data_IF_162872550663
#
_entry.id   IF_162872550663
#
_cell.length_a   1.000
_cell.length_b   1.000
_cell.length_c   1.000
_cell.angle_alpha   90.00
_cell.angle_beta   90.00
_cell.angle_gamma   90.00
#
_symmetry.space_group_name_H-M   'P 1'
#
loop_
_entity.id
_entity.type
_entity.pdbx_description
1 polymer ?
#
# COMPACT_ATOMS: atom_id res chain seq x y z
N UNK A 1 -26.61 36.30 15.86
CA UNK A 1 -25.83 35.50 15.75
C UNK A 1 -25.88 34.41 14.81
N UNK A 2 -25.38 34.98 13.73
CA UNK A 2 -25.44 33.47 12.72
C UNK A 2 -24.31 32.46 12.74
N UNK A 3 -24.19 31.51 13.38
CA UNK A 3 -23.13 30.68 13.63
C UNK A 3 -23.13 29.72 12.43
N UNK A 4 -22.83 29.96 11.25
CA UNK A 4 -22.75 29.34 10.14
C UNK A 4 -21.34 28.11 10.83
N UNK A 5 -21.50 26.60 11.44
CA UNK A 5 -21.08 25.50 11.25
C UNK A 5 -20.76 25.36 9.49
N UNK A 6 -19.47 25.89 9.31
CA UNK A 6 -18.50 25.55 8.06
C UNK A 6 -17.98 24.65 8.36
N UNK A 7 -18.84 23.58 7.65
CA UNK A 7 -17.92 22.36 8.10
C UNK A 7 -16.22 22.04 7.30
N UNK A 8 -15.18 21.34 8.20
CA UNK A 8 -13.87 21.76 7.58
C UNK A 8 -13.85 20.52 6.34
N UNK A 9 -12.78 21.30 5.53
CA UNK A 9 -12.98 20.64 3.98
C UNK A 9 -12.15 19.57 4.61
N UNK A 10 -12.17 18.81 3.62
CA UNK A 10 -11.07 17.18 3.77
C UNK A 10 -10.11 17.46 2.87
N UNK A 11 -9.06 18.28 2.66
CA UNK A 11 -7.80 18.77 2.02
C UNK A 11 -6.87 17.12 1.92
N UNK A 12 -7.47 15.97 1.24
CA UNK A 12 -6.72 14.94 1.03
C UNK A 12 -5.21 15.17 0.10
N UNK A 13 -4.96 16.37 -0.31
CA UNK A 13 -3.98 16.42 -1.62
C UNK A 13 -3.38 17.47 -0.57
N UNK A 14 -3.42 18.46 0.38
CA UNK A 14 -2.61 18.36 1.33
C UNK A 14 -2.07 17.70 2.29
N UNK A 15 -2.83 16.77 3.11
CA UNK A 15 -2.38 15.25 3.60
C UNK A 15 -1.41 14.69 3.13
N UNK A 16 -1.51 14.22 1.46
CA UNK A 16 -0.67 13.74 1.06
C UNK A 16 0.66 13.94 0.66
N UNK A 17 0.83 15.00 0.27
CA UNK A 17 1.82 15.97 0.26
C UNK A 17 2.77 16.00 1.71
N UNK A 18 2.08 16.30 2.89
CA UNK A 18 2.86 16.35 3.93
C UNK A 18 3.48 14.65 4.01
N UNK A 19 2.37 13.83 3.60
CA UNK A 19 2.61 12.48 4.27
C UNK A 19 3.99 12.24 3.41
N UNK A 20 3.88 12.31 1.87
CA UNK A 20 5.11 12.45 1.25
C UNK A 20 6.48 12.88 1.66
N UNK A 21 6.10 14.20 2.43
CA UNK A 21 7.70 14.98 2.63
C UNK A 21 8.40 14.44 3.96
N UNK A 22 7.22 13.77 4.91
CA UNK A 22 7.38 12.81 6.19
C UNK A 22 8.61 11.37 5.77
N UNK A 23 7.68 10.72 4.99
CA UNK A 23 8.23 9.02 4.02
C UNK A 23 9.57 9.45 3.68
N UNK A 24 9.77 10.89 3.08
CA UNK A 24 10.69 11.19 2.27
C UNK A 24 12.28 10.94 3.73
N UNK A 25 11.66 11.78 4.77
CA UNK A 25 12.61 11.93 5.78
C UNK A 25 12.53 10.56 6.24
N UNK A 26 11.88 9.92 6.86
CA UNK A 26 12.22 8.56 7.29
C UNK A 26 12.93 7.40 6.22
N UNK A 27 12.96 7.18 4.95
CA UNK A 27 13.89 6.73 3.97
C UNK A 27 15.14 7.26 4.28
N UNK A 28 15.54 8.79 4.65
CA UNK A 28 16.71 8.94 4.46
C UNK A 28 17.28 8.79 5.47
N UNK A 29 16.56 8.76 6.79
CA UNK A 29 17.02 8.15 8.22
C UNK A 29 17.51 6.77 8.16
N UNK A 30 16.06 5.67 6.99
CA UNK A 30 16.84 4.30 7.14
C UNK A 30 18.28 4.55 6.32
N UNK A 31 18.13 5.29 5.75
CA UNK A 31 19.15 4.50 4.53
C UNK A 31 20.28 5.03 5.18
N UNK A 32 20.91 6.07 6.17
CA UNK A 32 21.96 6.74 6.48
C UNK A 32 22.43 6.17 7.95
N UNK A 33 21.36 5.61 8.79
CA UNK A 33 21.19 4.70 9.72
C UNK A 33 21.68 3.29 9.44
N UNK A 34 21.39 2.20 8.46
CA UNK A 34 21.18 0.81 8.23
C UNK A 34 22.34 0.69 6.97
N UNK A 35 22.24 1.67 5.54
CA UNK A 35 22.99 1.75 4.53
C UNK A 35 21.43 0.71 3.44
N UNK A 36 20.25 0.44 3.76
CA UNK A 36 19.49 -0.02 3.28
C UNK A 36 18.75 0.77 2.47
N UNK A 37 18.34 0.56 1.07
CA UNK A 37 16.96 1.65 0.50
C UNK A 37 15.82 0.74 0.52
N UNK A 38 14.46 0.75 1.66
CA UNK A 38 13.37 0.19 1.25
C UNK A 38 13.18 0.08 -0.34
N UNK A 39 12.01 -1.24 -0.74
CA UNK A 39 12.04 -1.64 -1.88
C UNK A 39 10.46 -2.14 -1.83
N UNK A 40 10.03 -1.17 -2.99
CA UNK A 40 8.77 -1.86 -2.99
C UNK A 40 8.10 -2.84 -4.44
N UNK A 41 7.83 -3.86 -4.42
CA UNK A 41 7.46 -4.91 -5.91
C UNK A 41 6.11 -4.43 -6.20
N UNK A 42 5.95 -3.97 -7.40
CA UNK A 42 4.74 -3.70 -7.87
C UNK A 42 3.94 -4.74 -8.60
N UNK A 43 3.16 -5.70 -9.35
CA UNK A 43 3.02 -6.63 -10.25
C UNK A 43 1.70 -6.24 -10.74
N UNK A 44 1.57 -6.33 -12.13
CA UNK A 44 -0.12 -6.36 -12.94
C UNK A 44 0.03 -6.71 -13.78
N UNK A 45 -1.24 -7.82 -13.81
CA UNK A 45 -0.91 -8.70 -14.61
C UNK A 45 -2.24 -8.09 -15.96
N UNK A 46 -1.91 -8.29 -17.22
CA UNK A 46 -3.07 -7.82 -18.30
C UNK A 46 -2.93 -6.07 -18.21
N UNK A 47 -3.65 -5.51 -19.23
CA UNK A 47 -3.24 -3.94 -19.93
C UNK A 47 -4.41 -3.53 -19.52
N UNK A 48 -4.78 -3.45 -18.32
CA UNK A 48 -6.22 -2.43 -17.46
C UNK A 48 -5.52 -0.90 -17.58
N UNK A 49 -6.25 -0.22 -18.32
CA UNK A 49 -5.78 1.56 -18.62
C UNK A 49 -5.61 1.66 -16.92
N UNK A 50 -6.88 1.28 -16.21
CA UNK A 50 -6.51 2.49 -14.75
C UNK A 50 -6.43 1.87 -13.91
N UNK A 51 -5.90 0.22 -13.96
CA UNK A 51 -4.51 -0.12 -13.35
C UNK A 51 -3.11 0.19 -13.90
N UNK A 52 -3.28 0.31 -15.09
CA UNK A 52 -1.96 0.85 -15.76
C UNK A 52 -1.31 2.21 -15.02
N UNK A 53 -2.53 3.40 -14.87
CA UNK A 53 -2.20 4.52 -14.06
C UNK A 53 -1.83 4.63 -12.64
N UNK A 54 -2.64 3.68 -12.42
CA UNK A 54 -1.80 3.33 -10.52
C UNK A 54 -0.97 2.82 -10.31
N UNK A 55 -0.28 1.89 -11.05
CA UNK A 55 0.78 1.57 -10.96
C UNK A 55 2.03 2.74 -11.52
N UNK A 56 2.02 3.49 -12.58
CA UNK A 56 3.05 3.93 -13.04
C UNK A 56 3.15 5.55 -12.05
N UNK A 57 1.82 5.46 -10.96
CA UNK A 57 1.76 6.35 -10.08
C UNK A 57 2.14 6.48 -9.23
N UNK A 58 2.59 4.69 -8.50
CA UNK A 58 2.97 4.33 -7.70
C UNK A 58 4.34 4.41 -7.74
N UNK A 59 5.00 3.86 -8.98
CA UNK A 59 6.51 3.26 -9.29
C UNK A 59 6.90 5.21 -9.55
N UNK A 60 6.63 5.87 -9.22
CA UNK A 60 6.88 7.32 -9.86
C UNK A 60 7.01 7.92 -8.18
N UNK A 61 6.11 7.23 -7.60
CA UNK A 61 5.90 8.26 -6.29
C UNK A 61 7.48 7.17 -4.86
N UNK A 62 7.30 5.74 -5.19
CA UNK A 62 7.88 5.42 -4.60
C UNK A 62 9.71 5.70 -5.07
N UNK A 63 9.57 6.19 -6.18
CA UNK A 63 11.27 7.07 -6.51
C UNK A 63 11.30 7.79 -6.02
N UNK A 64 10.25 9.06 -5.77
CA UNK A 64 10.45 10.60 -5.50
C UNK A 64 10.58 10.14 -3.52
N UNK A 65 10.06 9.33 -3.51
CA UNK A 65 10.73 9.58 -1.48
C UNK A 65 12.14 8.62 -1.69
N UNK A 66 12.72 8.26 -2.42
CA UNK A 66 14.09 7.65 -2.50
C UNK A 66 13.61 6.19 -2.53
N UNK A 67 12.96 5.59 -2.40
CA UNK A 67 12.91 3.72 -2.06
C UNK A 67 12.92 3.15 -3.52
N UNK A 68 13.73 2.06 -3.68
CA UNK A 68 13.48 1.22 -4.94
C UNK A 68 11.97 0.75 -5.22
N UNK A 69 12.28 0.88 -6.40
CA UNK A 69 10.32 0.36 -6.88
C UNK A 69 11.00 -0.60 -8.37
N UNK A 70 9.99 -1.77 -8.13
CA UNK A 70 10.33 -3.13 -8.91
C UNK A 70 8.76 -3.07 -9.39
N UNK A 71 8.76 -2.77 -10.97
CA UNK A 71 7.71 -3.28 -11.42
C UNK A 71 7.93 -3.94 -12.52
N UNK A 72 6.48 -5.36 -12.05
CA UNK A 72 6.77 -6.40 -13.09
C UNK A 72 4.96 -6.32 -14.06
N UNK A 73 5.57 -6.39 -15.18
CA UNK A 73 4.00 -6.15 -16.01
C UNK A 73 4.38 -7.47 -16.27
N UNK A 74 3.07 -8.32 -16.66
CA UNK A 74 2.56 -9.60 -16.94
C UNK A 74 1.27 -9.05 -18.01
N UNK A 75 1.74 -10.50 -19.02
CA UNK A 75 0.79 -10.15 -20.26
C UNK A 75 -0.36 -10.85 -19.76
N UNK A 76 -2.02 -10.78 -20.51
CA UNK A 76 -2.57 -11.13 -19.49
C UNK A 76 -3.62 -12.47 -19.69
N UNK A 77 -2.68 -12.85 -20.28
CA UNK A 77 -2.57 -14.93 -20.54
C UNK A 77 -1.60 -15.59 -19.40
N UNK A 78 -0.88 -14.93 -18.71
CA UNK A 78 -0.12 -15.43 -17.17
C UNK A 78 -0.79 -16.47 -16.98
N UNK A 79 -0.24 -17.47 -16.96
CA UNK A 79 -0.79 -18.45 -15.58
C UNK A 79 -0.53 -18.61 -14.64
N UNK A 80 -1.68 -18.60 -13.82
CA UNK A 80 -1.77 -18.92 -12.25
C UNK A 80 0.04 -19.68 -11.98
N UNK A 81 0.60 -20.27 -12.11
CA UNK A 81 1.90 -21.21 -12.18
C UNK A 81 2.73 -20.17 -11.97
N UNK A 82 3.05 -19.03 -13.63
CA UNK A 82 4.22 -18.06 -13.40
C UNK A 82 3.86 -16.86 -12.69
N UNK A 83 3.42 -16.82 -11.99
CA UNK A 83 2.74 -15.25 -10.91
C UNK A 83 2.66 -16.02 -9.96
N UNK A 84 2.87 -17.17 -9.55
CA UNK A 84 2.76 -17.92 -8.15
C UNK A 84 4.85 -17.73 -8.59
N UNK A 85 5.44 -18.15 -9.52
CA UNK A 85 6.91 -18.46 -8.96
C UNK A 85 7.23 -16.91 -9.36
N UNK A 86 6.49 -15.71 -9.66
CA UNK A 86 6.90 -14.71 -8.91
C UNK A 86 7.16 -13.95 -7.67
N UNK A 87 5.94 -14.44 -7.60
CA UNK A 87 6.19 -13.89 -6.22
C UNK A 87 6.60 -15.16 -5.19
N UNK A 88 6.74 -15.78 -5.62
CA UNK A 88 8.02 -17.20 -4.80
C UNK A 88 9.44 -16.25 -4.49
N UNK A 89 10.04 -15.20 -5.96
CA UNK A 89 11.32 -14.87 -6.14
C UNK A 89 11.38 -13.94 -5.15
N UNK A 90 9.99 -13.26 -5.24
CA UNK A 90 9.68 -11.84 -4.89
C UNK A 90 9.77 -11.73 -3.29
N UNK A 91 9.48 -12.87 -2.83
CA UNK A 91 8.94 -13.09 -0.92
C UNK A 91 10.38 -13.61 -0.83
N UNK A 92 11.63 -13.97 -1.65
CA UNK A 92 13.01 -14.25 -0.74
C UNK A 92 14.11 -13.26 -1.42
N UNK A 93 13.50 -12.64 -2.27
CA UNK A 93 14.28 -11.34 -2.58
C UNK A 93 14.72 -10.12 -1.34
N UNK A 94 15.84 -10.24 -0.70
CA UNK A 94 16.08 -9.34 0.37
C UNK A 94 15.66 -7.79 -0.21
N UNK A 95 16.02 -7.02 -1.23
CA UNK A 95 15.94 -6.31 -1.46
C UNK A 95 14.33 -5.72 -1.35
N UNK A 96 13.17 -6.61 -1.68
CA UNK A 96 11.98 -6.31 -1.67
C UNK A 96 11.28 -6.36 -0.18
N UNK A 97 11.17 -4.99 0.38
CA UNK A 97 10.58 -5.50 1.45
C UNK A 97 9.04 -5.19 1.48
N UNK A 98 8.02 -4.77 0.05
CA UNK A 98 6.66 -4.95 -0.12
C UNK A 98 6.42 -5.29 -1.09
N UNK A 99 5.50 -5.94 -1.41
CA UNK A 99 4.85 -6.62 -2.42
C UNK A 99 3.56 -6.39 -2.74
N UNK A 100 3.24 -5.63 -3.68
CA UNK A 100 1.52 -5.17 -4.21
C UNK A 100 1.20 -6.01 -5.38
N UNK A 101 0.35 -6.72 -5.31
CA UNK A 101 -0.52 -7.37 -6.67
C UNK A 101 -1.44 -6.36 -7.07
N UNK A 102 -1.52 -5.26 -8.63
CA UNK A 102 -2.23 -4.72 -8.53
C UNK A 102 -3.81 -5.40 -9.27
N UNK A 103 -4.98 -5.60 -8.15
CA UNK A 103 -6.01 -5.94 -8.81
C UNK A 103 -7.11 -4.92 -9.80
N UNK A 104 -7.94 -5.53 -10.15
CA UNK A 104 -8.86 -6.66 -10.42
C UNK A 104 -7.50 -7.46 -11.46
N UNK A 105 -7.16 -9.39 -11.15
CA UNK A 105 -6.74 -9.92 -11.89
C UNK A 105 -7.36 -11.01 -12.95
N UNK A 106 -7.24 -10.93 -13.83
CA UNK A 106 -7.87 -11.66 -15.37
C UNK A 106 -8.42 -13.28 -14.56
N UNK A 107 -9.56 -13.25 -14.50
CA UNK A 107 -10.83 -14.25 -14.44
C UNK A 107 -10.16 -15.66 -14.49
N UNK A 108 -9.19 -15.82 -15.12
CA UNK A 108 -8.51 -17.04 -14.92
C UNK A 108 -7.75 -17.42 -13.87
N UNK A 109 -7.44 -16.44 -13.16
CA UNK A 109 -6.33 -16.67 -12.36
C UNK A 109 -6.99 -16.29 -10.53
N UNK A 110 -7.14 -17.15 -9.63
CA UNK A 110 -7.00 -17.51 -8.20
C UNK A 110 -6.73 -16.09 -7.36
N UNK A 111 -7.11 -15.49 -7.25
CA UNK A 111 -6.81 -13.71 -6.58
C UNK A 111 -6.80 -14.21 -5.32
N UNK A 112 -7.78 -15.06 -4.32
CA UNK A 112 -7.16 -15.83 -3.29
C UNK A 112 -6.48 -16.17 -2.81
N UNK A 113 -5.34 -16.95 -3.71
CA UNK A 113 -4.55 -17.92 -3.71
C UNK A 113 -3.33 -16.72 -4.03
N UNK A 114 -3.18 -15.65 -5.22
CA UNK A 114 -2.23 -14.86 -4.74
C UNK A 114 -2.23 -13.92 -4.00
N UNK A 115 -3.19 -13.94 -3.49
CA UNK A 115 -2.76 -12.43 -2.19
C UNK A 115 -2.20 -13.40 -1.21
N UNK A 116 -2.85 -14.02 -0.55
CA UNK A 116 -1.96 -15.67 0.59
C UNK A 116 -1.12 -15.96 0.16
N UNK A 117 -0.32 -16.02 -1.11
CA UNK A 117 1.08 -16.36 -1.84
C UNK A 117 1.96 -15.50 -1.52
N UNK A 118 1.59 -14.14 -1.08
CA UNK A 118 2.48 -12.74 -0.87
C UNK A 118 2.83 -13.39 1.06
N UNK A 119 4.20 -13.28 1.21
CA UNK A 119 4.64 -13.26 2.45
C UNK A 119 3.62 -11.96 3.29
N UNK A 120 3.26 -12.38 4.72
CA UNK A 120 2.64 -11.42 5.13
C UNK A 120 3.04 -10.47 5.99
N UNK A 121 4.31 -10.64 5.99
CA UNK A 121 5.13 -9.09 6.40
C UNK A 121 5.56 -8.49 5.56
N UNK A 122 5.42 -8.98 4.02
CA UNK A 122 5.82 -7.64 2.78
C UNK A 122 4.01 -7.81 2.04
N UNK A 123 3.37 -8.26 2.87
CA UNK A 123 1.86 -7.80 1.98
C UNK A 123 1.37 -6.24 2.34
N UNK A 124 2.11 -5.24 1.46
CA UNK A 124 1.86 -4.10 1.56
C UNK A 124 0.61 -2.96 1.58
N UNK A 125 -0.96 -3.81 1.03
CA UNK A 125 -2.36 -3.80 0.56
C UNK A 125 -3.26 -4.28 1.78
N UNK A 126 -2.61 -5.12 2.90
CA UNK A 126 -3.12 -5.94 3.95
C UNK A 126 -4.16 -6.60 3.99
N UNK A 127 -4.25 -7.56 2.66
CA UNK A 127 -4.97 -8.47 2.08
C UNK A 127 -5.33 -9.66 2.53
N UNK A 128 -3.82 -10.16 2.46
CA UNK A 128 -3.44 -11.45 3.29
C UNK A 128 -4.09 -12.04 4.34
N UNK A 129 -4.66 -13.44 4.37
CA UNK A 129 -5.26 -13.48 5.23
C UNK A 129 -5.11 -13.88 7.16
N UNK A 130 -3.82 -13.47 7.25
CA UNK A 130 -3.16 -13.07 8.42
C UNK A 130 -3.31 -11.43 8.96
N UNK A 131 -3.31 -11.21 7.79
CA UNK A 131 -3.35 -9.74 8.23
C UNK A 131 -4.22 -9.10 8.47
N UNK A 132 -5.85 -9.82 7.75
CA UNK A 132 -7.15 -9.29 7.97
C UNK A 132 -7.25 -10.08 8.98
N UNK A 133 -6.74 -10.94 9.88
CA UNK A 133 -7.03 -11.90 10.94
C UNK A 133 -6.68 -10.84 12.33
N UNK A 134 -5.22 -10.60 12.27
CA UNK A 134 -4.61 -9.84 13.32
C UNK A 134 -5.39 -8.00 13.42
N UNK A 135 -5.46 -7.47 11.83
CA UNK A 135 -6.56 -6.55 12.14
C UNK A 135 -7.67 -6.85 12.94
N UNK A 136 -8.74 -7.70 12.77
CA UNK A 136 -9.90 -8.09 13.34
C UNK A 136 -9.90 -8.53 14.33
N UNK A 137 -8.87 -8.60 15.53
CA UNK A 137 -8.53 -9.11 16.75
C UNK A 137 -7.49 -8.16 17.44
N UNK A 138 -7.23 -6.87 17.04
CA UNK A 138 -6.51 -5.88 17.56
C UNK A 138 -5.27 -5.81 17.84
N UNK A 139 -4.39 -7.00 17.08
CA UNK A 139 -3.02 -7.27 16.62
C UNK A 139 -2.75 -6.71 15.69
N UNK A 140 -1.11 -6.18 16.07
CA UNK A 140 -0.44 -5.20 15.17
C UNK A 140 -0.02 -6.10 13.72
N UNK A 141 -0.63 -5.42 12.41
CA UNK A 141 -0.81 -5.79 11.19
C UNK A 141 -0.70 -4.77 10.12
N UNK A 142 -0.04 -5.22 8.65
CA UNK A 142 0.24 -4.22 7.65
C UNK A 142 -1.92 -3.73 7.57
N UNK A 143 -2.23 -2.45 7.37
CA UNK A 143 -3.36 -2.35 7.40
C UNK A 143 -4.14 -1.77 6.08
N UNK A 144 -5.13 -2.36 4.98
CA UNK A 144 -5.19 -1.71 4.15
C UNK A 144 -5.73 -0.09 3.98
N UNK A 145 -4.73 -0.04 2.85
CA UNK A 145 -3.90 1.60 2.53
C UNK A 145 -5.67 2.65 2.39
N UNK A 146 -6.14 2.11 1.84
CA UNK A 146 -7.75 2.80 1.66
C UNK A 146 -8.39 3.38 2.58
N UNK A 147 -8.49 2.26 3.49
CA UNK A 147 -9.41 2.77 4.65
C UNK A 147 -9.17 3.20 6.11
N UNK A 148 -7.55 2.82 5.53
CA UNK A 148 -6.80 3.90 6.95
C UNK A 148 -6.62 5.65 6.32
N UNK A 149 -6.36 5.43 4.91
CA UNK A 149 -6.21 6.77 4.44
C UNK A 149 -7.82 7.57 5.21
N UNK A 150 -8.71 7.50 4.87
CA UNK A 150 -10.57 7.44 5.20
C UNK A 150 -10.55 8.07 6.20
N UNK A 151 -10.04 7.20 7.27
CA UNK A 151 -9.63 7.15 8.71
C UNK A 151 -8.94 8.36 9.07
N UNK A 152 -7.66 8.38 8.70
CA UNK A 152 -7.32 9.57 9.14
C UNK A 152 -7.33 10.98 8.77
N UNK A 153 -8.07 11.28 7.31
CA UNK A 153 -8.90 12.19 6.60
C UNK A 153 -9.90 12.86 7.51
N UNK A 154 -11.03 11.10 8.41
CA UNK A 154 -11.96 11.32 9.29
C UNK A 154 -11.35 12.35 10.43
N UNK A 155 -10.54 11.91 10.86
CA UNK A 155 -10.12 12.21 12.30
C UNK A 155 -9.30 13.52 12.72
N UNK A 156 -8.85 14.14 11.72
CA UNK A 156 -8.48 15.47 11.82
C UNK A 156 -9.59 16.41 11.33
N UNK A 157 -10.77 15.76 10.62
CA UNK A 157 -11.50 17.02 10.11
C UNK A 157 -12.87 16.63 11.03
N UNK A 158 -12.80 15.90 11.69
CA UNK A 158 -14.32 15.41 12.39
C UNK A 158 -13.79 14.34 13.44
N UNK A 159 -12.96 15.35 14.37
CA UNK A 159 -12.93 14.45 15.49
C UNK A 159 -13.69 14.06 16.76
N UNK A 160 -14.47 13.01 17.17
CA UNK A 160 -14.98 12.28 18.52
C UNK A 160 -14.48 12.66 19.48
N UNK A 161 -15.35 12.72 20.50
CA UNK A 161 -14.75 12.12 21.84
C UNK A 161 -14.11 11.39 22.46
N UNK A 162 -14.57 9.81 21.52
CA UNK A 162 -13.96 8.43 21.81
C UNK A 162 -12.94 8.72 20.91
N UNK A 163 -12.46 8.81 20.18
CA UNK A 163 -11.06 9.40 19.19
C UNK A 163 -9.89 9.72 20.29
N UNK A 164 -10.14 11.07 21.24
CA UNK A 164 -9.59 11.66 22.03
C UNK A 164 -8.83 10.90 23.29
N UNK A 165 -9.64 9.72 23.65
CA UNK A 165 -9.44 9.37 24.80
C UNK A 165 -8.99 7.89 24.72
N UNK A 166 -8.17 8.12 23.42
CA UNK A 166 -6.75 6.55 23.09
C UNK A 166 -5.79 6.48 22.87
N UNK A 167 -5.01 7.85 23.29
CA UNK A 167 -4.10 8.43 23.13
C UNK A 167 -3.33 8.37 24.71
#
# INVERSE_FOLDING_TARGET
MNNQFLADRIDGKGFAANLVDKLTEEVTEIKEQTGLIPGLAVVLVGEDPASGVYVSAKHRQTLAIGMQSFVHRLPADTTQAELMGLLDELNAAPEVNGILVQLPLPAHLDTNAVINAIDADKDVDGFHILNAGRLATGQDALVPCTPLGCLICLLYTSPSPRDLSTS
#
